data_IF_165965597744
#
_entry.id   IF_165965597744
#
_cell.length_a   1.000
_cell.length_b   1.000
_cell.length_c   1.000
_cell.angle_alpha   90.00
_cell.angle_beta   90.00
_cell.angle_gamma   90.00
#
_symmetry.space_group_name_H-M   'P 1'
#
loop_
_entity.id
_entity.type
_entity.pdbx_description
1 polymer ?
#
# COMPACT_ATOMS: atom_id res chain seq x y z
N UNK A 1 -4.56 22.67 7.95
CA UNK A 1 -5.50 21.73 6.89
C UNK A 1 -6.02 20.43 7.60
N UNK A 2 -6.74 20.36 8.39
CA UNK A 2 -7.53 19.28 9.36
C UNK A 2 -7.94 18.29 8.47
N UNK A 3 -7.54 17.31 7.90
CA UNK A 3 -7.69 16.18 7.02
C UNK A 3 -8.53 15.33 8.10
N UNK A 4 -9.72 15.07 8.20
CA UNK A 4 -10.45 13.90 8.75
C UNK A 4 -10.29 12.93 7.73
N UNK A 5 -9.82 12.36 7.73
CA UNK A 5 -9.98 11.21 6.84
C UNK A 5 -11.00 9.92 7.41
N UNK A 6 -12.51 10.02 6.75
CA UNK A 6 -12.95 8.77 7.58
C UNK A 6 -12.16 7.76 7.13
N UNK A 7 -12.51 6.62 8.46
CA UNK A 7 -12.04 5.10 8.32
C UNK A 7 -13.19 4.34 7.93
N UNK A 8 -13.56 4.49 6.60
CA UNK A 8 -14.32 4.05 5.72
C UNK A 8 -13.55 2.84 5.28
N UNK A 9 -13.76 1.42 4.94
CA UNK A 9 -13.18 0.35 4.04
C UNK A 9 -13.43 1.17 2.56
N UNK A 10 -12.40 2.00 2.27
CA UNK A 10 -12.73 2.33 0.50
C UNK A 10 -12.65 0.87 -0.39
N UNK A 11 -13.62 0.63 -0.44
CA UNK A 11 -13.87 -0.22 -1.67
C UNK A 11 -13.26 0.40 -2.62
N UNK A 12 -11.94 0.40 -3.21
CA UNK A 12 -11.50 0.65 -4.55
C UNK A 12 -12.02 0.15 -5.57
N UNK A 13 -12.82 0.50 -6.75
CA UNK A 13 -13.20 -0.92 -7.59
C UNK A 13 -12.08 -1.27 -8.96
N UNK A 14 -12.16 -2.55 -8.53
CA UNK A 14 -11.09 -3.26 -9.87
C UNK A 14 -10.87 -2.50 -11.05
N UNK A 15 -9.80 -1.50 -11.27
CA UNK A 15 -9.76 -1.10 -12.67
C UNK A 15 -9.83 -2.25 -13.92
N UNK A 16 -8.72 -3.10 -13.69
CA UNK A 16 -8.89 -4.43 -14.68
C UNK A 16 -9.35 -5.69 -13.83
N UNK A 17 -9.94 -6.75 -14.46
CA UNK A 17 -10.47 -7.95 -14.19
C UNK A 17 -9.14 -8.91 -13.63
N UNK A 18 -8.61 -9.15 -12.69
CA UNK A 18 -7.42 -9.60 -12.22
C UNK A 18 -7.62 -11.42 -12.99
N UNK A 19 -6.47 -11.60 -13.59
CA UNK A 19 -6.01 -13.00 -13.60
C UNK A 19 -7.10 -14.37 -13.16
N UNK A 20 -7.38 -15.70 -13.23
CA UNK A 20 -7.91 -16.62 -12.36
C UNK A 20 -7.24 -16.70 -11.11
N UNK A 21 -5.93 -17.09 -11.34
CA UNK A 21 -4.75 -17.23 -10.55
C UNK A 21 -4.61 -15.66 -9.45
N UNK A 22 -5.03 -14.53 -10.01
CA UNK A 22 -4.44 -13.38 -8.76
C UNK A 22 -5.99 -13.14 -8.00
N UNK A 23 -7.41 -13.85 -8.89
CA UNK A 23 -8.43 -13.71 -8.39
C UNK A 23 -8.52 -14.69 -6.89
N UNK A 24 -7.78 -15.63 -7.25
CA UNK A 24 -8.03 -16.59 -6.12
C UNK A 24 -7.37 -15.76 -4.98
N UNK A 25 -6.03 -15.30 -5.06
CA UNK A 25 -5.21 -14.42 -3.88
C UNK A 25 -6.26 -13.54 -3.10
N UNK A 26 -6.74 -12.64 -3.93
CA UNK A 26 -8.12 -12.08 -3.90
C UNK A 26 -9.38 -12.14 -2.81
N UNK A 27 -10.17 -13.24 -3.33
CA UNK A 27 -11.42 -13.52 -3.08
C UNK A 27 -11.54 -14.79 -2.08
N UNK A 28 -10.34 -16.01 -2.18
CA UNK A 28 -10.15 -17.52 -1.46
C UNK A 28 -10.08 -17.04 0.28
N UNK A 29 -10.85 -18.16 0.53
CA UNK A 29 -10.86 -17.59 2.00
C UNK A 29 -9.37 -19.20 2.78
N UNK A 30 -9.02 -19.74 1.89
CA UNK A 30 -8.15 -20.47 1.63
C UNK A 30 -6.86 -19.46 2.85
N UNK A 31 -6.56 -20.45 3.65
CA UNK A 31 -5.30 -19.68 5.16
C UNK A 31 -4.38 -19.50 4.23
N UNK A 32 -3.85 -20.15 3.38
CA UNK A 32 -2.21 -19.52 2.64
C UNK A 32 -2.69 -18.34 1.73
N UNK A 33 -3.42 -18.22 1.51
CA UNK A 33 -4.51 -16.91 0.51
C UNK A 33 -4.46 -15.85 1.78
N UNK A 34 -4.89 -15.99 2.73
CA UNK A 34 -5.09 -14.99 3.52
C UNK A 34 -4.17 -14.16 4.57
N UNK A 35 -3.23 -15.53 4.70
CA UNK A 35 -1.72 -15.30 5.09
C UNK A 35 -0.81 -14.36 3.53
N UNK A 36 -1.04 -15.14 2.48
CA UNK A 36 -0.99 -13.93 1.23
C UNK A 36 -1.11 -12.66 1.26
N UNK A 37 -2.46 -12.24 1.85
CA UNK A 37 -3.16 -10.85 1.78
C UNK A 37 -2.74 -10.02 2.95
N UNK A 38 -1.97 -10.36 4.28
CA UNK A 38 -1.21 -10.00 4.98
C UNK A 38 -0.10 -9.78 4.50
N UNK A 39 0.58 -10.38 4.44
CA UNK A 39 1.85 -10.15 4.33
C UNK A 39 1.93 -9.25 3.04
N UNK A 40 1.48 -9.18 1.66
CA UNK A 40 1.58 -8.05 0.79
C UNK A 40 0.87 -7.09 1.50
N UNK A 41 0.14 -6.72 2.16
CA UNK A 41 -0.30 -5.31 2.93
C UNK A 41 0.56 -5.13 3.67
N UNK A 42 1.47 -5.57 4.40
CA UNK A 42 2.52 -5.36 5.78
C UNK A 42 3.89 -4.66 4.56
N UNK A 43 4.12 -5.47 3.35
CA UNK A 43 4.94 -5.14 2.71
C UNK A 43 4.96 -3.69 1.92
N UNK A 44 3.70 -3.39 1.34
CA UNK A 44 3.41 -1.97 0.62
C UNK A 44 3.20 -1.01 1.79
N UNK A 45 3.00 -1.32 2.92
CA UNK A 45 2.47 -0.20 3.77
C UNK A 45 4.19 0.51 4.26
N UNK A 46 4.97 -1.02 5.16
CA UNK A 46 6.30 -0.63 4.97
C UNK A 46 6.93 -0.08 3.68
N UNK A 47 6.89 -0.36 2.13
CA UNK A 47 7.50 0.37 1.10
C UNK A 47 7.09 1.49 1.27
N UNK A 48 5.78 2.26 1.44
CA UNK A 48 4.85 3.40 1.05
C UNK A 48 5.57 3.94 2.32
N UNK A 49 6.04 3.64 3.19
CA UNK A 49 6.38 4.98 4.46
C UNK A 49 8.29 4.90 3.93
N UNK A 50 8.61 4.00 3.94
CA UNK A 50 10.34 4.09 3.08
C UNK A 50 9.90 5.25 2.03
N UNK A 51 9.32 5.04 0.94
CA UNK A 51 9.19 5.96 0.30
C UNK A 51 8.99 7.36 0.33
N UNK A 52 7.80 7.54 1.14
CA UNK A 52 8.08 9.13 1.96
C UNK A 52 8.83 9.72 3.06
N UNK A 53 9.44 8.62 3.94
CA UNK A 53 10.54 9.01 4.38
C UNK A 53 11.78 9.27 3.51
N UNK A 54 11.76 8.22 2.42
CA UNK A 54 13.11 9.03 1.48
C UNK A 54 12.86 10.50 0.34
N UNK A 55 11.52 10.30 -0.07
CA UNK A 55 10.88 11.41 -0.36
C UNK A 55 11.00 12.77 0.38
N UNK A 56 11.13 12.43 1.73
CA UNK A 56 11.13 13.62 3.00
C UNK A 56 12.60 14.01 2.99
N UNK A 57 13.16 13.31 3.14
CA UNK A 57 14.78 13.18 3.83
C UNK A 57 15.12 13.79 2.38
N UNK A 58 14.97 13.70 1.03
CA UNK A 58 15.78 14.16 -0.28
C UNK A 58 15.13 15.51 -0.78
N UNK A 59 13.40 15.78 0.23
CA UNK A 59 13.56 17.60 0.13
C UNK A 59 13.72 18.33 1.42
N UNK A 60 14.44 17.54 2.70
CA UNK A 60 15.40 18.19 3.48
C UNK A 60 16.98 18.26 3.49
N UNK A 61 17.48 17.52 2.38
CA UNK A 61 18.49 17.32 2.19
C UNK A 61 18.74 18.60 1.01
N UNK A 62 18.99 19.87 2.12
CA UNK A 62 19.55 21.14 1.52
C UNK A 62 21.23 20.87 1.55
N UNK A 63 21.63 20.40 0.36
CA UNK A 63 22.76 20.47 -0.40
C UNK A 63 23.05 21.45 -0.75
N UNK A 64 22.63 22.84 -0.05
CA UNK A 64 22.79 24.20 -0.90
C UNK A 64 24.23 24.55 0.05
N UNK A 65 25.32 23.76 -0.66
CA UNK A 65 26.49 24.12 -0.34
C UNK A 65 26.46 25.93 -1.10
N UNK A 66 26.48 26.96 0.09
CA UNK A 66 27.20 28.28 -0.03
C UNK A 66 28.52 28.34 0.87
#
# INVERSE_FOLDING_TARGET
FKAYYKKGNIILPLIHKPSLYLSYLFISNNPLYRAFRINIRIYNYTFAFILISYKKDARINFSYRI
#
